data_IF_241407980142
#
_entry.id   IF_241407980142
#
_cell.length_a   1.000
_cell.length_b   1.000
_cell.length_c   1.000
_cell.angle_alpha   90.00
_cell.angle_beta   90.00
_cell.angle_gamma   90.00
#
_symmetry.space_group_name_H-M   'P 1'
#
loop_
_entity.id
_entity.type
_entity.pdbx_description
1 polymer ?
#
# COMPACT_ATOMS: atom_id res chain seq x y z
N UNK A 1 -10.70 -6.18 -24.76
CA UNK A 1 -9.21 -6.37 -23.98
C UNK A 1 -9.19 -8.04 -23.33
N UNK A 2 -10.40 -8.80 -22.56
CA UNK A 2 -10.17 -10.17 -22.76
C UNK A 2 -9.50 -11.13 -24.10
N UNK A 3 -9.93 -10.91 -24.99
CA UNK A 3 -9.85 -11.98 -26.07
C UNK A 3 -8.65 -11.33 -27.07
N UNK A 4 -8.36 -10.44 -26.88
CA UNK A 4 -6.66 -10.39 -27.28
C UNK A 4 -5.40 -11.04 -25.94
N UNK A 5 -6.09 -10.49 -24.54
CA UNK A 5 -4.99 -11.42 -23.40
C UNK A 5 -5.53 -12.80 -24.06
N UNK A 6 -6.59 -13.17 -24.20
CA UNK A 6 -6.57 -14.64 -24.23
C UNK A 6 -5.34 -15.41 -25.32
N UNK A 7 -5.54 -14.54 -26.98
CA UNK A 7 -4.70 -14.96 -27.79
C UNK A 7 -3.37 -14.99 -27.69
N UNK A 8 -2.90 -13.72 -26.49
CA UNK A 8 -1.29 -13.55 -26.14
C UNK A 8 -0.90 -14.60 -25.22
N UNK A 9 -2.12 -15.52 -24.74
CA UNK A 9 -1.56 -16.59 -23.87
C UNK A 9 -1.60 -17.28 -24.16
N UNK A 10 -2.46 -17.88 -25.45
CA UNK A 10 -2.08 -19.25 -26.38
C UNK A 10 -0.93 -18.93 -26.96
N UNK A 11 -0.80 -17.99 -27.62
CA UNK A 11 0.64 -17.96 -28.22
C UNK A 11 2.17 -17.94 -27.64
N UNK A 12 2.03 -17.69 -25.95
CA UNK A 12 2.64 -18.33 -25.16
C UNK A 12 2.84 -19.88 -24.90
N UNK A 13 1.85 -20.54 -25.65
CA UNK A 13 1.85 -22.09 -24.49
C UNK A 13 1.03 -22.35 -23.33
N UNK A 14 0.02 -21.21 -23.04
CA UNK A 14 -0.19 -21.07 -21.95
C UNK A 14 -2.05 -21.19 -21.96
N UNK A 15 -2.86 -22.37 -21.32
CA UNK A 15 -4.24 -22.33 -21.70
C UNK A 15 -4.79 -22.50 -20.48
N UNK A 16 -4.01 -22.44 -18.96
CA UNK A 16 -4.60 -23.08 -17.81
C UNK A 16 -4.19 -21.31 -16.98
N UNK A 17 -5.08 -21.15 -15.87
CA UNK A 17 -4.84 -20.62 -14.64
C UNK A 17 -3.37 -20.72 -14.35
N UNK A 18 -3.43 -22.42 -13.89
CA UNK A 18 -1.83 -23.21 -13.47
C UNK A 18 -0.94 -22.46 -14.42
N UNK A 19 -0.88 -22.48 -15.56
CA UNK A 19 0.27 -21.95 -16.07
C UNK A 19 0.63 -20.83 -16.28
N UNK A 20 -0.61 -20.05 -16.00
CA UNK A 20 -0.14 -18.41 -16.28
C UNK A 20 0.50 -18.37 -14.76
N UNK A 21 -0.43 -18.78 -13.65
CA UNK A 21 0.39 -18.34 -12.71
C UNK A 21 1.88 -18.92 -12.70
N UNK A 22 2.23 -20.25 -12.85
CA UNK A 22 3.74 -20.27 -13.02
C UNK A 22 4.72 -19.38 -13.59
N UNK A 23 4.14 -19.21 -14.87
CA UNK A 23 4.61 -18.23 -15.91
C UNK A 23 4.54 -16.68 -15.45
N UNK A 24 4.29 -16.28 -14.47
CA UNK A 24 4.14 -14.89 -13.84
C UNK A 24 5.45 -14.93 -12.86
N UNK A 25 4.79 -16.26 -12.07
CA UNK A 25 5.66 -16.36 -10.78
C UNK A 25 7.24 -16.74 -11.30
N UNK A 26 7.29 -17.48 -12.42
CA UNK A 26 8.59 -17.75 -12.92
C UNK A 26 9.45 -16.42 -13.38
N UNK A 27 8.67 -15.13 -13.90
CA UNK A 27 8.99 -13.64 -14.08
C UNK A 27 9.13 -12.70 -13.06
N UNK A 28 8.88 -13.65 -12.09
CA UNK A 28 8.93 -12.65 -10.48
C UNK A 28 7.78 -11.40 -10.88
N UNK A 29 6.64 -11.69 -10.92
CA UNK A 29 5.52 -10.52 -11.06
C UNK A 29 4.54 -11.12 -10.15
N UNK A 30 4.43 -13.00 -9.50
CA UNK A 30 3.32 -13.20 -8.87
C UNK A 30 3.87 -13.69 -7.80
N UNK A 31 3.62 -13.58 -6.58
CA UNK A 31 4.20 -14.62 -5.33
C UNK A 31 4.18 -15.97 -5.69
N UNK A 32 5.42 -16.63 -4.99
CA UNK A 32 5.97 -17.80 -5.45
C UNK A 32 4.67 -18.60 -4.25
N UNK A 33 4.74 -17.76 -3.03
CA UNK A 33 3.99 -18.21 -1.48
C UNK A 33 2.49 -18.96 -2.42
N UNK A 34 1.88 -18.42 -3.54
CA UNK A 34 0.47 -18.63 -4.10
C UNK A 34 0.62 -20.17 -4.45
N UNK A 35 1.55 -20.85 -5.54
CA UNK A 35 1.83 -21.77 -5.95
C UNK A 35 2.38 -22.80 -4.61
N UNK A 36 3.26 -22.49 -4.10
CA UNK A 36 3.64 -23.13 -2.41
C UNK A 36 2.44 -23.33 -1.70
N UNK A 37 1.03 -22.88 -1.58
CA UNK A 37 0.24 -23.37 -0.96
C UNK A 37 -1.04 -23.93 -1.37
N UNK A 38 -1.40 -23.86 -2.92
CA UNK A 38 -2.22 -24.29 -3.37
C UNK A 38 -1.69 -25.52 -4.57
N UNK A 39 -2.31 -27.08 -4.05
CA UNK A 39 -2.28 -27.72 -5.27
C UNK A 39 -2.23 -27.22 -6.87
N UNK A 40 -1.72 -28.14 -8.19
CA UNK A 40 -2.16 -27.99 -9.54
C UNK A 40 -4.27 -28.42 -9.30
N UNK A 41 -4.58 -28.78 -9.04
CA UNK A 41 -6.18 -29.48 -8.99
C UNK A 41 -6.88 -28.59 -8.30
N UNK A 42 -6.48 -27.98 -7.12
CA UNK A 42 -6.79 -26.50 -6.54
C UNK A 42 -6.84 -25.50 -7.21
N UNK A 43 -5.83 -25.37 -8.18
CA UNK A 43 -6.06 -23.72 -9.29
C UNK A 43 -6.67 -24.10 -10.01
N UNK A 44 -7.03 -25.35 -10.58
CA UNK A 44 -7.88 -25.78 -11.22
C UNK A 44 -9.34 -25.60 -11.24
N UNK A 45 -9.68 -25.91 -9.88
CA UNK A 45 -10.85 -25.67 -9.15
C UNK A 45 -11.61 -24.15 -8.93
N UNK A 46 -10.19 -23.79 -8.85
CA UNK A 46 -10.21 -22.20 -8.53
C UNK A 46 -10.51 -21.27 -9.74
N UNK A 47 -10.06 -21.82 -11.04
CA UNK A 47 -10.35 -21.34 -12.15
C UNK A 47 -11.42 -21.54 -12.76
N UNK A 48 -12.20 -22.69 -12.49
CA UNK A 48 -13.89 -22.85 -12.25
C UNK A 48 -15.13 -21.59 -11.75
N UNK A 49 -14.31 -21.32 -10.84
CA UNK A 49 -15.10 -19.93 -10.08
C UNK A 49 -14.80 -18.82 -11.08
N UNK A 50 -14.05 -18.51 -11.96
CA UNK A 50 -14.21 -17.58 -12.89
C UNK A 50 -15.54 -17.03 -13.49
N UNK A 51 -16.11 -15.95 -13.52
CA UNK A 51 -17.33 -15.54 -13.99
C UNK A 51 -16.83 -14.14 -14.87
N UNK A 52 -16.31 -14.32 -16.59
CA UNK A 52 -16.16 -13.18 -16.96
C UNK A 52 -17.17 -12.33 -17.48
N UNK A 53 -18.53 -12.82 -17.44
CA UNK A 53 -19.52 -12.03 -17.40
C UNK A 53 -19.55 -11.00 -16.07
N UNK A 54 -18.98 -10.76 -14.71
CA UNK A 54 -18.84 -10.04 -14.00
C UNK A 54 -17.76 -8.77 -14.36
N UNK A 55 -17.53 -9.07 -15.96
CA UNK A 55 -16.82 -7.68 -15.82
C UNK A 55 -17.55 -6.63 -16.63
N UNK A 56 -18.87 -7.11 -16.69
CA UNK A 56 -20.13 -6.24 -17.28
C UNK A 56 -20.90 -5.22 -15.98
N UNK A 57 -20.64 -5.37 -15.09
CA UNK A 57 -20.65 -4.93 -13.85
C UNK A 57 -19.86 -3.80 -13.63
N UNK A 58 -18.62 -3.51 -14.22
CA UNK A 58 -17.92 -2.20 -14.39
C UNK A 58 -18.80 -1.36 -15.30
N UNK A 59 -18.68 0.00 -15.25
CA UNK A 59 -18.32 1.28 -16.08
C UNK A 59 -16.89 0.74 -16.57
N UNK A 60 -17.22 1.87 -17.62
CA UNK A 60 -15.46 2.04 -18.69
C UNK A 60 -14.56 2.54 -17.92
N UNK A 61 -14.74 3.11 -17.24
CA UNK A 61 -13.96 4.20 -16.57
C UNK A 61 -13.42 3.15 -15.07
N UNK A 62 -14.03 2.32 -14.68
CA UNK A 62 -13.80 1.73 -13.59
C UNK A 62 -12.83 0.22 -14.42
N UNK A 63 -13.30 -0.08 -15.48
CA UNK A 63 -12.53 -1.15 -16.19
C UNK A 63 -11.07 -0.55 -16.45
N UNK A 64 -11.30 0.51 -16.92
CA UNK A 64 -10.06 1.18 -17.22
C UNK A 64 -9.01 1.15 -16.39
N UNK A 65 -9.63 1.98 -15.02
CA UNK A 65 -8.74 2.18 -13.95
C UNK A 65 -8.04 0.83 -13.57
N UNK A 66 -9.19 0.01 -13.22
CA UNK A 66 -8.54 -1.35 -12.96
C UNK A 66 -7.42 -1.80 -13.74
N UNK A 67 -7.50 -2.02 -15.02
CA UNK A 67 -6.59 -2.70 -15.68
C UNK A 67 -4.74 -2.10 -15.89
N UNK A 68 -5.44 -0.47 -15.65
CA UNK A 68 -3.64 0.59 -15.65
C UNK A 68 -3.41 0.34 -14.16
N UNK A 69 -4.45 0.13 -12.88
CA UNK A 69 -3.53 0.49 -11.94
C UNK A 69 -3.26 -1.31 -10.92
N UNK A 70 -4.55 -1.87 -10.61
CA UNK A 70 -4.64 -2.83 -10.08
C UNK A 70 -3.90 -4.36 -10.52
N UNK A 71 -4.63 -4.78 -12.10
CA UNK A 71 -3.87 -5.94 -12.54
C UNK A 71 -2.44 -6.21 -12.96
N UNK A 72 -2.32 -7.90 -12.24
CA UNK A 72 -0.18 -7.57 -12.93
C UNK A 72 0.02 -7.40 -14.23
N UNK A 73 1.04 -6.29 -14.57
CA UNK A 73 1.16 -5.89 -15.43
C UNK A 73 2.73 -6.25 -15.85
N UNK A 74 3.43 -6.03 -17.12
CA UNK A 74 4.43 -6.44 -17.42
C UNK A 74 5.70 -5.61 -16.99
N UNK A 75 6.86 -5.73 -17.17
CA UNK A 75 8.10 -4.64 -16.59
C UNK A 75 7.74 -2.86 -18.12
N UNK A 76 6.78 -3.60 -18.96
CA UNK A 76 6.68 -2.52 -19.99
C UNK A 76 5.01 -1.76 -19.96
N UNK A 77 4.69 -2.05 -18.33
CA UNK A 77 3.30 -1.56 -18.45
C UNK A 77 2.19 -2.28 -18.92
N UNK A 78 1.99 -3.30 -19.60
CA UNK A 78 1.21 -4.05 -20.14
C UNK A 78 0.79 -5.33 -19.66
N UNK A 79 -0.85 -4.34 -19.32
CA UNK A 79 -2.09 -5.66 -18.53
C UNK A 79 -1.95 -6.97 -18.95
N UNK A 80 -1.16 -7.75 -17.98
CA UNK A 80 -1.33 -9.62 -17.82
C UNK A 80 -2.56 -10.70 -17.39
N UNK A 81 -3.07 -9.57 -16.76
CA UNK A 81 -4.48 -10.34 -16.15
C UNK A 81 -5.76 -9.83 -16.47
N UNK A 82 -6.62 -10.57 -16.45
CA UNK A 82 -8.41 -9.87 -16.47
C UNK A 82 -8.75 -9.30 -14.91
N UNK A 83 -9.79 -8.26 -15.15
CA UNK A 83 -10.14 -8.20 -13.68
C UNK A 83 -10.58 -9.19 -12.94
N UNK A 84 -11.34 -10.34 -13.84
CA UNK A 84 -11.86 -11.86 -12.57
C UNK A 84 -10.54 -12.14 -12.05
N UNK A 85 -9.50 -12.46 -13.00
CA UNK A 85 -8.49 -13.33 -12.64
C UNK A 85 -7.42 -12.77 -11.17
N UNK A 86 -7.08 -10.93 -11.81
CA UNK A 86 -7.36 -10.37 -10.25
C UNK A 86 -7.94 -10.60 -8.89
N UNK A 87 -9.45 -10.60 -9.35
CA UNK A 87 -10.37 -11.22 -7.93
C UNK A 87 -9.83 -12.52 -7.31
N UNK A 88 -9.90 -13.45 -8.58
CA UNK A 88 -9.21 -14.73 -7.92
C UNK A 88 -7.57 -14.96 -7.41
N UNK A 89 -7.06 -14.07 -7.88
CA UNK A 89 -5.75 -13.84 -7.12
C UNK A 89 -6.28 -13.22 -5.80
N UNK A 90 -6.42 -12.36 -5.74
CA UNK A 90 -6.87 -11.93 -4.15
C UNK A 90 -7.43 -12.60 -3.47
N UNK A 91 -8.31 -12.82 -3.88
CA UNK A 91 -8.90 -14.11 -2.86
C UNK A 91 -7.96 -15.56 -2.86
N UNK A 92 -7.50 -16.20 -3.51
CA UNK A 92 -6.19 -17.18 -3.06
C UNK A 92 -5.27 -17.07 -1.88
N UNK A 93 -4.82 -15.78 -2.03
CA UNK A 93 -4.50 -14.65 -0.98
C UNK A 93 -4.74 -14.38 0.11
N UNK A 94 -5.85 -14.03 0.38
CA UNK A 94 -6.61 -14.24 1.66
C UNK A 94 -6.62 -15.62 2.15
N UNK A 95 -7.50 -16.32 1.34
CA UNK A 95 -7.74 -17.69 1.94
C UNK A 95 -6.52 -18.38 1.86
N UNK A 96 -5.69 -18.23 1.81
CA UNK A 96 -4.20 -19.42 1.73
C UNK A 96 -4.14 -19.99 2.89
N UNK A 97 -4.61 -19.31 4.19
CA UNK A 97 -4.14 -19.88 5.95
C UNK A 97 -5.54 -20.31 6.39
N UNK A 98 -6.57 -20.53 5.53
CA UNK A 98 -7.55 -20.83 6.08
C UNK A 98 -7.74 -22.68 6.24
N UNK A 99 -8.18 -22.94 7.05
CA UNK A 99 -8.17 -24.34 7.84
C UNK A 99 -9.12 -25.20 6.64
N UNK A 100 -9.57 -26.30 7.20
CA UNK A 100 -10.23 -27.58 6.48
C UNK A 100 -11.38 -27.43 5.19
N UNK A 101 -11.45 -25.59 4.54
CA UNK A 101 -12.92 -25.28 3.64
C UNK A 101 -11.31 -24.31 3.25
N UNK A 102 -10.67 -24.39 2.71
CA UNK A 102 -9.46 -22.92 2.00
C UNK A 102 -10.32 -22.90 1.04
N UNK A 103 -11.23 -23.74 -0.14
CA UNK A 103 -11.58 -23.88 -1.74
C UNK A 103 -12.80 -23.32 -0.93
N UNK A 104 -13.56 -23.25 -0.30
CA UNK A 104 -14.45 -22.63 0.18
C UNK A 104 -14.87 -21.45 0.29
N UNK A 105 -13.67 -20.75 1.37
CA UNK A 105 -12.91 -19.60 1.31
C UNK A 105 -12.52 -18.89 0.10
N UNK A 106 -11.53 -19.48 -0.57
CA UNK A 106 -11.48 -18.62 -2.43
C UNK A 106 -12.89 -18.14 -2.53
N UNK A 107 -13.53 -19.24 -3.05
CA UNK A 107 -15.02 -19.27 -3.65
C UNK A 107 -15.81 -17.54 -3.14
N UNK A 108 -15.96 -17.64 -1.86
CA UNK A 108 -16.65 -16.98 -1.12
C UNK A 108 -16.03 -15.55 -1.26
N UNK A 109 -14.83 -15.24 -1.11
CA UNK A 109 -14.11 -14.25 -1.86
C UNK A 109 -13.62 -13.62 -2.77
N UNK A 110 -13.70 -15.22 -3.51
CA UNK A 110 -13.79 -14.54 -5.16
C UNK A 110 -15.28 -13.83 -5.58
N UNK A 111 -16.60 -13.83 -4.59
CA UNK A 111 -17.61 -13.92 -5.21
C UNK A 111 -18.09 -12.22 -4.72
N UNK A 112 -17.90 -12.50 -3.46
CA UNK A 112 -17.94 -10.82 -3.10
C UNK A 112 -17.45 -9.87 -3.63
N UNK A 113 -16.28 -9.85 -4.08
CA UNK A 113 -15.29 -9.25 -4.91
C UNK A 113 -15.43 -8.96 -6.07
N UNK A 114 -15.57 -10.15 -6.63
CA UNK A 114 -16.42 -9.85 -8.00
C UNK A 114 -17.82 -9.16 -8.39
N UNK A 115 -18.49 -9.60 -7.45
CA UNK A 115 -19.84 -9.17 -7.49
C UNK A 115 -20.13 -7.80 -7.02
N UNK A 116 -19.05 -7.41 -6.87
CA UNK A 116 -19.21 -5.81 -6.26
C UNK A 116 -19.55 -6.19 -4.94
N UNK A 117 -20.01 -6.41 -3.84
CA UNK A 117 -20.40 -6.60 -2.99
C UNK A 117 -19.60 -6.15 -1.72
N UNK A 118 -18.48 -6.34 -1.70
CA UNK A 118 -17.45 -5.69 -0.78
C UNK A 118 -16.26 -4.93 -2.15
N UNK A 119 -15.20 -3.92 -1.62
CA UNK A 119 -14.10 -3.77 -1.72
C UNK A 119 -13.04 -3.61 -0.85
N UNK A 120 -12.23 -4.06 -1.29
CA UNK A 120 -10.99 -3.84 -0.43
C UNK A 120 -9.62 -2.36 -0.62
N UNK A 121 -8.74 -2.26 0.17
CA UNK A 121 -8.28 -1.08 0.31
C UNK A 121 -7.31 -1.58 -0.89
N UNK A 122 -6.86 -0.08 -1.64
CA UNK A 122 -5.68 -0.25 -2.37
C UNK A 122 -4.84 -0.99 -2.31
N UNK A 123 -3.57 -1.08 -1.38
CA UNK A 123 -3.09 -2.19 -0.85
C UNK A 123 -3.19 -3.55 -1.58
N UNK A 124 -4.28 -3.99 -0.73
CA UNK A 124 -4.84 -5.12 -0.82
C UNK A 124 -5.50 -5.39 -2.08
N UNK A 125 -5.83 -4.91 -2.85
CA UNK A 125 -6.36 -4.57 -4.54
C UNK A 125 -5.24 -4.90 -5.14
N UNK A 126 -3.53 -4.06 -5.04
CA UNK A 126 -2.30 -4.09 -5.59
C UNK A 126 -1.57 -4.95 -5.37
N UNK A 127 -1.50 -5.62 -4.12
CA UNK A 127 -0.47 -6.17 -3.74
C UNK A 127 -0.79 -7.85 -3.41
N UNK A 128 -1.84 -8.45 -2.81
CA UNK A 128 -1.54 -9.54 -2.65
C UNK A 128 -1.40 -10.74 -3.26
N UNK A 129 -1.49 -11.18 -4.46
CA UNK A 129 -1.19 -11.61 -5.15
C UNK A 129 0.41 -11.27 -5.83
N UNK A 130 1.50 -10.43 -5.63
CA UNK A 130 2.48 -10.33 -6.09
C UNK A 130 3.52 -10.35 -4.72
N UNK A 131 4.88 -10.85 -5.71
CA UNK A 131 6.07 -10.98 -4.71
C UNK A 131 6.04 -10.26 -3.36
N UNK A 132 5.97 -9.03 -3.58
CA UNK A 132 6.01 -8.07 -2.25
C UNK A 132 4.61 -7.46 -1.91
N UNK A 133 3.93 -8.34 -1.25
CA UNK A 133 2.31 -8.56 -0.66
C UNK A 133 2.12 -7.52 0.36
N UNK A 134 2.53 -6.25 0.82
CA UNK A 134 2.36 -5.48 1.76
C UNK A 134 0.46 -4.78 1.70
N UNK A 135 -0.14 -5.47 2.88
CA UNK A 135 -2.04 -5.00 2.55
C UNK A 135 -2.10 -4.23 3.14
N UNK A 136 -1.50 -3.33 3.91
CA UNK A 136 -2.60 -2.24 5.60
C UNK A 136 -1.94 -0.57 4.80
N UNK A 137 -3.01 0.22 4.85
CA UNK A 137 -2.95 1.18 4.29
C UNK A 137 -2.09 2.05 4.99
N UNK A 138 -2.35 1.97 6.29
CA UNK A 138 -2.51 3.47 7.12
C UNK A 138 -1.59 2.53 8.86
N UNK A 139 -0.45 3.40 8.75
CA UNK A 139 0.00 2.93 10.25
C UNK A 139 0.16 4.08 11.18
N UNK A 140 0.48 3.79 12.75
CA UNK A 140 0.60 5.00 13.57
C UNK A 140 2.15 4.63 14.38
N UNK A 141 2.78 5.45 14.45
CA UNK A 141 4.07 5.62 15.15
C UNK A 141 4.09 6.75 16.16
N UNK A 142 4.73 6.79 17.52
CA UNK A 142 4.84 7.13 19.01
C UNK A 142 5.95 8.11 18.66
N UNK A 143 6.56 8.93 18.41
CA UNK A 143 8.06 9.33 18.19
C UNK A 143 8.49 9.06 20.18
N UNK A 144 9.56 8.82 19.75
CA UNK A 144 10.62 9.39 21.09
C UNK A 144 11.12 10.28 21.49
N UNK A 145 11.33 10.47 22.45
CA UNK A 145 11.99 12.08 22.73
C UNK A 145 13.53 12.25 23.12
N UNK A 146 13.82 10.96 21.82
CA UNK A 146 15.46 11.16 21.55
C UNK A 146 15.61 10.97 20.29
N UNK A 147 17.01 11.53 20.07
CA UNK A 147 17.52 11.32 18.56
C UNK A 147 17.51 10.63 18.31
N UNK A 148 18.08 9.06 18.49
CA UNK A 148 17.76 7.93 17.68
C UNK A 148 16.32 7.21 17.59
N UNK A 149 15.65 8.15 18.79
CA UNK A 149 14.44 7.47 18.46
C UNK A 149 13.46 8.18 17.41
N UNK A 150 13.64 9.34 17.21
CA UNK A 150 13.14 10.61 16.22
C UNK A 150 13.42 9.64 15.11
N UNK A 151 15.08 9.62 14.84
CA UNK A 151 15.70 8.69 13.56
C UNK A 151 14.73 7.65 13.12
N UNK A 152 14.64 6.67 14.35
CA UNK A 152 13.83 5.12 13.54
C UNK A 152 12.52 5.64 13.55
N UNK A 153 11.65 6.51 14.02
CA UNK A 153 10.78 7.05 13.12
C UNK A 153 10.56 7.23 12.00
N UNK A 154 11.57 8.07 11.59
CA UNK A 154 11.66 8.89 9.94
C UNK A 154 12.39 7.87 9.19
N UNK A 155 13.01 6.64 9.47
CA UNK A 155 13.38 5.74 8.60
C UNK A 155 12.08 4.40 8.53
N UNK A 156 11.36 4.30 10.19
CA UNK A 156 10.14 3.44 9.81
C UNK A 156 9.28 3.88 8.72
N UNK A 157 9.14 5.41 8.83
CA UNK A 157 8.09 6.10 7.76
C UNK A 157 8.48 6.15 6.33
N UNK A 158 9.76 5.87 5.91
CA UNK A 158 10.35 5.98 5.18
C UNK A 158 10.13 4.69 4.34
N UNK A 159 10.35 3.39 4.90
CA UNK A 159 9.95 2.31 4.99
C UNK A 159 8.64 1.83 4.57
N UNK A 160 7.64 2.42 5.57
CA UNK A 160 5.76 2.43 4.77
C UNK A 160 6.07 3.38 3.87
N UNK A 161 6.29 4.36 3.66
CA UNK A 161 6.00 5.55 2.38
C UNK A 161 6.51 4.30 0.81
N UNK A 162 7.32 3.54 1.45
CA UNK A 162 8.13 3.18 0.04
C UNK A 162 7.06 2.29 -0.67
N UNK A 163 6.20 1.47 -0.09
CA UNK A 163 5.20 0.98 -0.45
C UNK A 163 4.22 0.78 -0.47
N UNK A 164 3.92 2.25 -0.36
CA UNK A 164 2.35 3.29 -0.42
C UNK A 164 1.46 3.37 0.73
N UNK A 165 2.09 3.32 1.97
CA UNK A 165 1.29 3.00 2.88
C UNK A 165 1.50 4.90 3.90
N UNK A 166 0.68 4.84 4.15
CA UNK A 166 0.02 6.63 5.13
C UNK A 166 1.04 6.41 6.44
N UNK A 167 1.57 7.43 7.20
CA UNK A 167 1.64 7.26 8.42
C UNK A 167 0.55 8.46 9.22
N UNK A 168 0.79 8.50 10.39
CA UNK A 168 0.21 8.81 11.68
C UNK A 168 1.49 9.07 12.37
N UNK A 169 2.06 10.17 12.97
CA UNK A 169 3.09 10.28 13.70
C UNK A 169 2.92 11.04 14.80
N UNK A 170 2.58 10.46 16.38
CA UNK A 170 2.63 11.17 17.72
C UNK A 170 3.85 12.06 17.72
N UNK A 171 3.69 13.05 17.78
CA UNK A 171 4.95 14.31 18.82
C UNK A 171 4.95 14.46 19.95
N UNK A 172 3.85 14.29 20.51
CA UNK A 172 3.65 14.82 21.94
C UNK A 172 4.40 14.41 22.91
N UNK A 173 5.37 13.20 22.52
CA UNK A 173 6.55 12.92 23.58
C UNK A 173 7.66 13.94 23.67
N UNK A 174 7.77 14.22 22.58
CA UNK A 174 9.56 15.10 22.31
C UNK A 174 9.07 16.19 22.46
N UNK A 175 10.45 16.75 23.33
CA UNK A 175 10.11 18.50 23.97
C UNK A 175 10.35 19.69 23.13
N UNK A 176 9.23 20.31 24.13
CA UNK A 176 9.30 21.48 23.34
C UNK A 176 10.12 22.36 22.98
N UNK A 177 10.57 23.90 22.52
CA UNK A 177 11.58 24.56 22.46
C UNK A 177 11.59 25.07 23.49
N UNK A 178 13.02 26.01 23.95
CA UNK A 178 13.39 26.18 25.02
C UNK A 178 13.65 24.97 26.12
N UNK A 179 13.12 23.70 25.81
CA UNK A 179 13.34 22.84 26.93
C UNK A 179 15.03 22.40 27.39
N UNK A 180 15.56 21.51 28.26
CA UNK A 180 16.84 21.43 28.81
C UNK A 180 17.56 20.61 27.87
N UNK A 181 18.24 20.27 27.50
CA UNK A 181 19.18 19.40 26.67
C UNK A 181 20.52 19.10 27.76
N UNK A 182 21.01 17.67 28.55
CA UNK A 182 22.10 17.70 29.14
C UNK A 182 22.43 18.93 29.96
N UNK A 183 21.81 19.09 30.72
CA UNK A 183 21.84 20.37 32.04
C UNK A 183 21.47 22.14 31.23
N UNK A 184 21.70 21.93 30.08
CA UNK A 184 21.54 23.34 29.67
C UNK A 184 20.17 23.56 28.97
N UNK A 185 20.12 24.88 29.55
CA UNK A 185 18.83 25.43 30.07
C UNK A 185 18.33 25.81 28.17
N UNK A 186 16.79 26.26 28.03
CA UNK A 186 16.66 26.87 26.35
C UNK A 186 17.18 25.99 25.24
N UNK A 187 18.05 25.27 25.60
CA UNK A 187 18.85 24.39 24.04
C UNK A 187 18.05 23.61 23.47
N UNK A 188 16.67 23.26 23.65
CA UNK A 188 15.90 22.63 22.56
C UNK A 188 15.78 23.36 21.60
N UNK A 189 15.35 22.40 20.40
CA UNK A 189 14.70 23.49 18.88
C UNK A 189 13.12 23.17 18.81
N UNK A 190 12.45 22.15 20.05
CA UNK A 190 11.00 21.80 19.89
C UNK A 190 10.91 20.96 18.32
N UNK A 191 9.33 21.14 18.41
CA UNK A 191 8.89 19.81 17.37
C UNK A 191 9.05 20.26 15.32
N UNK A 192 8.88 21.68 15.49
CA UNK A 192 8.68 22.12 14.06
C UNK A 192 10.14 22.02 13.11
N UNK A 193 11.01 21.68 13.74
CA UNK A 193 12.63 21.30 13.13
C UNK A 193 12.28 19.21 12.88
N UNK A 194 11.94 19.03 13.82
CA UNK A 194 11.93 17.24 13.47
C UNK A 194 10.83 16.94 12.14
N UNK A 195 9.39 17.93 12.66
CA UNK A 195 8.30 17.58 11.45
C UNK A 195 8.61 18.20 10.13
N UNK A 196 9.84 19.04 9.67
CA UNK A 196 9.96 19.42 8.77
C UNK A 196 10.88 18.01 8.41
N UNK A 197 11.97 17.41 8.67
CA UNK A 197 12.09 16.34 8.27
C UNK A 197 11.23 15.03 7.84
N UNK A 198 10.29 15.23 8.73
CA UNK A 198 9.00 14.00 8.47
C UNK A 198 8.02 14.85 7.10
N UNK A 199 8.39 15.95 6.84
CA UNK A 199 7.79 16.47 5.48
C UNK A 199 8.87 16.31 4.45
N UNK A 200 10.12 16.47 4.47
CA UNK A 200 10.86 16.24 3.48
C UNK A 200 11.25 14.80 3.18
N UNK A 201 11.22 13.84 4.55
CA UNK A 201 10.86 12.38 3.86
C UNK A 201 9.78 12.14 3.00
N UNK A 202 8.35 12.72 3.40
CA UNK A 202 7.21 12.67 2.30
C UNK A 202 7.19 12.44 0.92
N UNK A 203 8.41 13.49 0.80
CA UNK A 203 8.28 14.45 -0.86
C UNK A 203 9.69 13.67 -0.86
N UNK A 204 11.04 12.87 -0.25
CA UNK A 204 11.65 12.58 -0.97
C UNK A 204 11.24 10.88 -1.16
N UNK A 205 10.39 10.20 -0.18
CA UNK A 205 10.22 8.31 -0.75
C UNK A 205 8.52 8.63 -0.94
N UNK A 206 8.17 9.52 -2.16
CA UNK A 206 6.90 8.87 -3.65
C UNK A 206 7.20 7.89 -3.82
N UNK A 207 5.84 7.24 -4.17
CA UNK A 207 5.10 5.95 -4.42
C UNK A 207 5.53 5.69 -6.06
N UNK A 208 7.00 5.61 -6.57
CA UNK A 208 7.58 5.43 -7.69
C UNK A 208 6.71 6.52 -8.42
N UNK A 209 7.40 8.12 -8.35
CA UNK A 209 6.48 9.24 -8.65
C UNK A 209 4.53 9.17 -9.01
N UNK A 210 4.17 7.82 -8.56
CA UNK A 210 2.32 7.84 -8.78
C UNK A 210 1.80 8.90 -7.61
N UNK A 211 2.20 8.57 -6.63
CA UNK A 211 1.79 9.79 -5.30
C UNK A 211 2.67 10.10 -4.42
N UNK A 212 2.76 11.61 -3.56
CA UNK A 212 3.50 11.51 -2.64
C UNK A 212 3.23 10.72 -1.24
N UNK A 213 4.11 10.75 -0.48
CA UNK A 213 4.05 9.89 1.04
C UNK A 213 3.33 10.84 1.43
N UNK A 214 2.05 10.30 2.34
CA UNK A 214 0.99 10.81 3.20
C UNK A 214 1.46 10.54 4.49
N UNK A 215 1.70 11.90 4.91
CA UNK A 215 1.86 11.50 7.07
C UNK A 215 0.91 12.68 7.57
N UNK A 216 0.15 12.50 8.80
CA UNK A 216 -0.94 12.77 9.65
C UNK A 216 0.45 13.11 10.61
N UNK A 217 0.59 14.28 11.46
CA UNK A 217 1.08 14.43 12.51
C UNK A 217 0.33 15.23 13.58
N UNK A 218 0.12 14.36 14.40
CA UNK A 218 -0.39 14.42 16.00
C UNK A 218 0.49 15.46 16.87
N UNK A 219 -0.14 16.53 17.77
CA UNK A 219 0.42 17.45 18.72
C UNK A 219 -1.05 17.16 19.92
N UNK A 220 -0.25 17.20 20.79
CA UNK A 220 -1.18 17.34 22.33
C UNK A 220 -1.62 19.48 22.26
N UNK A 221 -2.88 19.16 22.10
CA UNK A 221 -3.79 20.85 22.47
C UNK A 221 -3.09 21.44 23.62
N UNK A 222 -2.52 20.64 24.98
CA UNK A 222 -1.50 21.69 25.92
C UNK A 222 0.07 21.66 25.66
N UNK A 223 0.62 21.46 24.18
CA UNK A 223 1.77 21.70 24.11
C UNK A 223 2.47 22.46 23.69
N UNK A 224 3.50 22.82 24.05
CA UNK A 224 4.19 24.59 24.37
C UNK A 224 3.88 25.00 22.86
N UNK A 225 4.74 23.86 22.32
CA UNK A 225 4.38 24.45 20.66
C UNK A 225 3.30 24.56 19.54
N UNK A 226 1.88 24.66 20.22
CA UNK A 226 1.52 24.34 19.58
C UNK A 226 0.99 25.73 18.45
N UNK A 227 1.14 26.65 19.39
CA UNK A 227 1.23 27.82 18.22
C UNK A 227 1.89 27.68 16.98
N UNK A 228 2.85 27.27 17.01
CA UNK A 228 4.66 27.24 16.09
C UNK A 228 3.74 26.01 15.35
N UNK A 229 3.28 25.33 15.58
CA UNK A 229 2.40 23.96 14.96
C UNK A 229 1.36 23.93 14.11
N UNK A 230 0.43 25.05 14.75
CA UNK A 230 -0.70 25.54 14.11
C UNK A 230 -0.46 26.13 12.77
N UNK A 231 0.69 26.88 12.85
CA UNK A 231 1.69 27.92 11.49
C UNK A 231 2.23 27.06 10.15
N UNK A 232 2.49 25.63 10.80
CA UNK A 232 3.57 24.73 9.83
C UNK A 232 2.88 24.83 8.10
N UNK A 233 1.71 25.12 7.99
CA UNK A 233 1.72 25.30 6.42
C UNK A 233 1.18 26.43 6.25
N UNK A 234 1.22 27.96 6.93
CA UNK A 234 1.20 29.16 6.89
C UNK A 234 1.99 29.36 5.23
N UNK A 235 1.88 30.14 4.61
CA UNK A 235 2.88 30.52 3.37
C UNK A 235 3.70 31.88 3.85
N UNK A 236 3.30 32.17 5.25
CA UNK A 236 4.53 33.79 5.68
C UNK A 236 5.34 32.93 7.34
N UNK A 237 6.31 33.50 7.14
CA UNK A 237 7.04 33.30 7.88
C UNK A 237 8.53 32.87 7.81
N UNK A 238 9.29 32.30 8.70
CA UNK A 238 10.72 31.26 8.11
C UNK A 238 10.50 29.95 7.53
N UNK A 239 10.87 29.86 6.13
CA UNK A 239 10.50 28.77 5.89
C UNK A 239 11.26 27.49 6.70
N UNK A 240 12.08 27.91 7.23
CA UNK A 240 12.86 26.94 8.02
C UNK A 240 12.05 26.14 9.35
N UNK A 241 10.66 27.16 9.30
CA UNK A 241 9.86 26.26 9.90
C UNK A 241 8.46 26.08 9.92
N UNK A 242 8.40 25.76 8.54
CA UNK A 242 7.26 25.08 7.60
C UNK A 242 7.39 23.90 7.28
N UNK A 243 6.21 22.96 6.87
CA UNK A 243 6.26 21.70 5.98
C UNK A 243 4.68 21.75 5.54
N UNK A 244 5.16 21.47 4.33
CA UNK A 244 3.31 22.24 3.65
C UNK A 244 3.51 20.56 3.03
N UNK A 245 3.47 19.28 3.07
CA UNK A 245 3.36 18.10 2.69
C UNK A 245 3.23 17.47 3.84
N UNK A 246 3.51 17.98 4.88
CA UNK A 246 2.00 16.97 6.21
C UNK A 246 0.84 17.40 6.44
N UNK A 247 0.00 16.67 7.44
CA UNK A 247 -1.15 16.98 7.33
C UNK A 247 -1.27 17.13 9.08
N UNK A 248 -1.27 18.38 9.58
CA UNK A 248 -1.15 18.58 11.09
C UNK A 248 -2.56 18.82 11.36
#
# INVERSE_FOLDING_TARGET
FRCRNAQEWEGRGVGDLYGKLRYLTDKGLYGDYILAHYTHEEIAMAEDFLCPERDELFTYSGLDLLLKRYVIQSRSRVPLETPQEMFLGIALHLAMNEGSDRMGWVKRFYDMLSRMEVTMATPTMSNARKPYHQLSSCFVDTVPDSLDGIYRSLDNFAKVSKFGGGMGMYFGKVRAAGSTIRGFQGAAGGVIRWIRLVNDTAVAVDQLGMRQGAVAVYLDAWHRDLPEFLQLRTNNGDDRMKAHDVFP
#
